data_IF_934666168626
#
_entry.id   IF_934666168626
#
_cell.length_a   1.000
_cell.length_b   1.000
_cell.length_c   1.000
_cell.angle_alpha   90.00
_cell.angle_beta   90.00
_cell.angle_gamma   90.00
#
_symmetry.space_group_name_H-M   'P 1'
#
loop_
_entity.id
_entity.type
_entity.pdbx_description
1 polymer ?
#
# COMPACT_ATOMS: atom_id res chain seq x y z
N UNK A 1 -26.89 1.80 -29.38
CA UNK A 1 -25.74 1.96 -29.47
C UNK A 1 -24.58 1.30 -28.21
N UNK A 2 -24.08 0.49 -28.11
CA UNK A 2 -23.34 0.00 -26.86
C UNK A 2 -22.72 1.46 -26.10
N UNK A 3 -23.41 1.85 -24.74
CA UNK A 3 -22.48 2.87 -24.20
C UNK A 3 -21.00 2.12 -24.07
N UNK A 4 -19.85 2.89 -24.58
CA UNK A 4 -18.62 2.52 -24.37
C UNK A 4 -18.15 2.99 -22.86
N UNK A 5 -17.76 2.70 -21.96
CA UNK A 5 -17.13 2.96 -20.89
C UNK A 5 -16.42 4.19 -20.99
N UNK A 6 -15.95 5.19 -20.68
CA UNK A 6 -14.99 6.10 -20.70
C UNK A 6 -14.18 6.02 -19.33
N UNK A 7 -12.34 6.44 -19.93
CA UNK A 7 -11.64 6.36 -19.12
C UNK A 7 -11.48 6.93 -17.80
N UNK A 8 -11.57 6.85 -16.44
CA UNK A 8 -11.69 7.62 -15.40
C UNK A 8 -10.57 8.27 -14.69
N UNK A 9 -10.27 9.73 -15.44
CA UNK A 9 -9.34 9.95 -14.45
C UNK A 9 -9.50 9.90 -12.73
N UNK A 10 -8.54 9.62 -12.25
CA UNK A 10 -8.44 9.93 -10.35
C UNK A 10 -7.80 10.35 -9.89
N UNK A 11 -8.33 11.70 -8.92
CA UNK A 11 -7.77 12.27 -7.74
C UNK A 11 -7.46 11.17 -6.86
N UNK A 12 -6.58 10.99 -5.97
CA UNK A 12 -6.05 10.58 -5.43
C UNK A 12 -6.40 10.88 -3.40
N UNK A 13 -6.70 9.90 -2.75
CA UNK A 13 -6.86 10.50 -1.36
C UNK A 13 -5.69 10.11 -1.00
N UNK A 14 -5.17 11.44 0.19
CA UNK A 14 -3.84 11.60 0.27
C UNK A 14 -3.60 11.12 1.84
N UNK A 15 -2.42 10.41 2.31
CA UNK A 15 -2.66 10.39 3.84
C UNK A 15 -0.65 10.89 4.43
N UNK A 16 -1.44 11.41 5.57
CA UNK A 16 -0.21 12.11 5.90
C UNK A 16 0.58 12.02 7.23
N UNK A 17 1.11 10.00 7.34
CA UNK A 17 1.60 9.79 7.77
C UNK A 17 3.54 10.36 8.83
N UNK A 18 3.43 10.50 9.80
CA UNK A 18 4.87 10.98 10.31
C UNK A 18 6.35 10.76 9.71
N UNK A 19 6.00 9.03 8.67
CA UNK A 19 7.73 8.73 8.21
C UNK A 19 7.16 9.54 6.78
N UNK A 20 6.46 10.48 6.59
CA UNK A 20 6.05 10.92 4.47
C UNK A 20 7.10 11.67 4.51
N UNK A 21 7.28 12.24 3.03
CA UNK A 21 7.90 13.12 2.61
C UNK A 21 7.36 14.10 1.76
N UNK A 22 7.74 15.08 1.06
CA UNK A 22 7.46 15.94 0.02
C UNK A 22 7.00 15.70 -1.35
N UNK A 23 8.08 14.28 -1.62
CA UNK A 23 7.45 14.07 -3.24
C UNK A 23 6.51 14.33 -3.92
N UNK A 24 5.58 13.51 -3.45
CA UNK A 24 4.38 13.47 -3.98
C UNK A 24 3.80 14.56 -4.52
N UNK A 25 4.19 16.06 -3.96
CA UNK A 25 3.69 17.16 -4.28
C UNK A 25 4.69 17.48 -4.96
N UNK A 26 6.02 17.75 -4.86
CA UNK A 26 6.88 18.55 -5.27
C UNK A 26 7.43 17.92 -6.74
N UNK A 27 7.44 16.64 -6.74
CA UNK A 27 7.94 16.14 -7.84
C UNK A 27 7.05 15.04 -9.31
N UNK A 28 5.91 14.98 -8.04
CA UNK A 28 4.33 14.16 -8.89
C UNK A 28 3.30 14.94 -9.37
N UNK A 29 3.22 16.24 -8.88
CA UNK A 29 2.22 17.48 -9.02
C UNK A 29 0.84 16.89 -8.59
N UNK A 30 1.22 16.13 -6.65
CA UNK A 30 -0.04 15.85 -6.58
C UNK A 30 -1.65 16.64 -6.37
N UNK A 31 -0.45 17.81 -5.68
CA UNK A 31 -1.58 19.21 -5.26
C UNK A 31 -2.15 18.83 -3.97
N UNK A 32 -1.86 17.74 -3.43
CA UNK A 32 -2.55 17.96 -1.75
C UNK A 32 -2.31 18.32 -0.85
N UNK A 33 -2.99 19.28 0.02
CA UNK A 33 -2.90 20.30 0.88
C UNK A 33 -3.10 19.22 2.28
N UNK A 34 -1.39 18.74 2.44
CA UNK A 34 -0.71 17.82 3.73
C UNK A 34 0.64 17.96 3.32
N UNK A 35 1.12 17.84 4.71
CA UNK A 35 2.58 18.12 4.79
C UNK A 35 2.83 17.26 6.26
N UNK A 36 3.83 16.42 6.08
CA UNK A 36 4.22 15.45 5.04
C UNK A 36 3.17 14.47 4.26
N UNK A 37 3.32 14.62 2.88
CA UNK A 37 2.35 13.49 2.22
C UNK A 37 3.01 12.38 1.71
N UNK A 38 2.59 11.32 2.67
CA UNK A 38 3.07 10.33 2.70
C UNK A 38 2.91 9.39 1.69
N UNK A 39 1.57 8.94 1.52
CA UNK A 39 0.71 8.25 0.45
C UNK A 39 -0.52 8.80 -0.47
N UNK A 40 -0.28 8.88 -1.65
CA UNK A 40 -1.37 8.99 -2.57
C UNK A 40 -2.40 7.83 -2.72
N UNK A 41 -3.03 7.42 -2.55
CA UNK A 41 -4.12 6.39 -3.00
C UNK A 41 -5.12 6.82 -4.41
N UNK A 42 -3.94 6.46 -5.55
CA UNK A 42 -4.41 6.37 -6.87
C UNK A 42 -5.43 6.24 -7.53
N UNK A 43 -5.71 4.31 -6.99
CA UNK A 43 -6.95 3.72 -7.49
C UNK A 43 -7.60 3.30 -6.46
N UNK A 44 -8.32 3.72 -5.82
CA UNK A 44 -9.07 3.13 -4.55
C UNK A 44 -10.58 3.20 -4.16
N UNK A 45 -11.63 2.22 -3.83
CA UNK A 45 -12.74 1.84 -3.18
C UNK A 45 -12.43 2.11 -1.74
N UNK A 46 -11.61 2.27 -1.30
CA UNK A 46 -11.49 1.78 0.08
C UNK A 46 -12.13 2.18 1.11
N UNK A 47 -12.79 2.18 2.06
CA UNK A 47 -13.31 3.44 3.09
C UNK A 47 -12.15 4.35 3.70
N UNK A 48 -10.94 3.99 4.41
CA UNK A 48 -10.18 4.70 4.54
C UNK A 48 -9.69 5.75 3.20
N UNK A 49 -9.62 5.70 2.64
CA UNK A 49 -9.33 6.51 1.25
C UNK A 49 -9.48 6.27 -0.59
N UNK A 50 -10.86 6.90 -0.28
CA UNK A 50 -11.82 7.02 -1.49
C UNK A 50 -11.04 7.47 -2.86
N UNK A 51 -10.58 7.04 -3.87
CA UNK A 51 -10.25 7.59 -5.08
C UNK A 51 -11.65 9.21 -5.69
N UNK A 52 -11.25 10.24 -6.00
CA UNK A 52 -12.54 10.92 -6.81
C UNK A 52 -12.36 11.03 -8.06
N UNK A 53 -13.45 11.17 -8.82
CA UNK A 53 -13.31 10.76 -10.62
C UNK A 53 -13.19 12.38 -11.02
N UNK A 54 -11.89 12.78 -11.52
CA UNK A 54 -11.98 14.54 -11.78
C UNK A 54 -12.26 14.85 -13.51
N UNK A 55 -12.99 14.49 -13.78
CA UNK A 55 -13.36 14.79 -15.02
C UNK A 55 -14.54 13.98 -15.64
N UNK A 56 -15.28 14.40 -16.54
CA UNK A 56 -15.92 13.53 -17.40
C UNK A 56 -17.48 13.38 -16.76
N UNK A 57 -18.40 12.58 -17.38
CA UNK A 57 -19.81 12.58 -16.89
C UNK A 57 -19.85 12.00 -15.37
N UNK A 58 -18.36 11.43 -14.69
CA UNK A 58 -18.52 11.52 -12.81
C UNK A 58 -17.98 12.05 -12.54
N UNK A 59 -17.17 13.64 -12.84
CA UNK A 59 -16.69 14.84 -12.11
C UNK A 59 -17.16 14.86 -10.74
N UNK A 60 -16.17 14.80 -10.15
CA UNK A 60 -15.96 15.15 -8.16
C UNK A 60 -17.07 13.67 -7.74
N UNK A 61 -17.47 12.70 -8.36
CA UNK A 61 -17.93 11.42 -7.70
C UNK A 61 -16.72 10.75 -7.12
N UNK A 62 -17.08 10.20 -6.11
CA UNK A 62 -16.25 8.70 -5.77
C UNK A 62 -16.30 7.48 -6.22
N UNK A 63 -15.11 6.89 -6.50
CA UNK A 63 -14.93 5.96 -7.65
C UNK A 63 -15.77 5.04 -6.74
N UNK A 64 -15.98 4.63 -5.51
CA UNK A 64 -16.63 3.30 -5.32
C UNK A 64 -18.36 3.86 -5.34
N UNK A 65 -19.05 5.31 -5.53
CA UNK A 65 -20.42 5.53 -5.91
C UNK A 65 -20.08 5.21 -7.48
N UNK A 66 -19.71 5.44 -8.14
CA UNK A 66 -19.44 5.51 -9.68
C UNK A 66 -19.45 3.75 -10.11
N UNK A 67 -18.18 2.87 -9.35
CA UNK A 67 -18.49 1.67 -9.55
C UNK A 67 -20.12 0.84 -9.10
N UNK A 68 -20.95 1.35 -8.45
CA UNK A 68 -22.28 1.01 -7.59
C UNK A 68 -22.77 1.45 -8.70
N UNK A 69 -22.88 2.29 -9.25
CA UNK A 69 -24.13 2.29 -10.45
C UNK A 69 -23.49 1.83 -11.60
N UNK A 70 -22.10 1.41 -12.24
CA UNK A 70 -21.47 1.32 -13.27
C UNK A 70 -20.81 0.12 -13.02
N UNK A 71 -21.55 -1.26 -12.66
CA UNK A 71 -20.77 -2.46 -12.52
C UNK A 71 -20.01 -2.64 -13.57
N UNK A 72 -19.98 -2.42 -14.60
CA UNK A 72 -19.50 -2.95 -15.82
C UNK A 72 -17.94 -2.56 -15.95
N UNK A 73 -17.54 -0.92 -15.01
CA UNK A 73 -16.21 -0.98 -15.07
C UNK A 73 -15.59 -1.95 -13.84
N UNK A 74 -16.03 -2.76 -13.25
CA UNK A 74 -15.11 -3.96 -12.68
C UNK A 74 -14.72 -5.33 -13.72
N UNK A 75 -15.63 -5.14 -15.02
CA UNK A 75 -15.64 -6.04 -15.84
C UNK A 75 -16.26 -7.14 -15.19
N UNK A 76 -16.65 -8.27 -16.14
CA UNK A 76 -17.68 -9.46 -16.15
C UNK A 76 -17.21 -10.76 -14.79
N UNK A 77 -15.42 -10.53 -14.57
CA UNK A 77 -14.91 -11.24 -13.36
C UNK A 77 -15.71 -10.69 -11.96
N UNK A 78 -15.56 -9.37 -12.01
CA UNK A 78 -16.02 -8.89 -11.06
C UNK A 78 -17.52 -8.24 -10.82
N UNK A 79 -18.07 -7.93 -11.60
CA UNK A 79 -19.54 -7.96 -11.82
C UNK A 79 -19.99 -8.33 -10.96
N UNK A 80 -20.20 -7.38 -10.06
CA UNK A 80 -21.31 -7.71 -8.85
C UNK A 80 -20.73 -7.04 -7.28
N UNK A 81 -19.32 -7.12 -7.40
CA UNK A 81 -18.79 -6.57 -6.24
C UNK A 81 -18.93 -5.39 -5.90
N UNK A 82 -18.44 -4.65 -4.50
CA UNK A 82 -19.02 -3.54 -4.70
C UNK A 82 -17.94 -2.42 -4.29
N UNK A 83 -15.97 -3.52 -4.63
CA UNK A 83 -15.43 -2.50 -4.41
C UNK A 83 -14.50 -3.28 -5.12
N UNK A 84 -12.97 -2.39 -5.64
CA UNK A 84 -12.38 -2.31 -6.09
C UNK A 84 -11.39 -4.39 -5.57
N UNK A 85 -11.07 -5.20 -6.43
CA UNK A 85 -10.38 -5.99 -5.66
C UNK A 85 -8.63 -5.93 -5.07
N UNK A 86 -8.53 -4.14 -5.80
CA UNK A 86 -7.35 -3.67 -6.05
C UNK A 86 -6.93 -2.68 -5.16
N UNK A 87 -5.83 -1.80 -4.69
CA UNK A 87 -5.92 -0.64 -4.23
C UNK A 87 -4.69 -0.65 -4.92
N UNK A 88 -4.21 0.62 -5.41
CA UNK A 88 -2.93 1.20 -6.04
C UNK A 88 -2.54 2.57 -5.01
N UNK A 89 -1.03 2.51 -4.56
CA UNK A 89 -0.61 3.95 -3.93
C UNK A 89 0.65 4.42 -4.54
N UNK A 90 0.80 5.70 -4.36
CA UNK A 90 2.31 5.81 -4.56
C UNK A 90 2.50 6.21 -2.79
N UNK A 91 4.08 6.32 -2.79
CA UNK A 91 4.83 6.21 -0.98
C UNK A 91 5.62 6.85 -1.30
N UNK A 92 5.50 7.84 -1.15
CA UNK A 92 7.05 8.58 -0.52
C UNK A 92 7.74 8.48 1.30
N UNK A 93 8.69 7.64 1.43
CA UNK A 93 9.40 6.89 2.77
C UNK A 93 10.20 8.56 2.95
N UNK A 94 10.02 9.30 3.41
CA UNK A 94 11.34 10.09 4.12
C UNK A 94 11.86 9.05 5.41
N UNK A 95 11.42 8.38 5.95
CA UNK A 95 12.08 7.98 6.91
C UNK A 95 11.52 6.06 7.14
N UNK A 96 12.17 5.42 7.50
CA UNK A 96 11.57 4.17 7.72
C UNK A 96 10.37 3.97 7.77
N UNK A 97 9.76 2.93 7.23
CA UNK A 97 7.81 2.85 7.56
C UNK A 97 8.01 1.52 8.74
N UNK A 98 7.26 1.08 9.58
CA UNK A 98 7.34 -0.30 10.89
C UNK A 98 7.29 -1.30 9.92
N UNK A 99 8.25 -2.10 10.73
CA UNK A 99 8.24 -3.11 10.14
C UNK A 99 6.89 -3.93 10.23
N UNK A 100 6.51 -4.96 9.71
CA UNK A 100 4.97 -5.16 9.78
C UNK A 100 4.97 -6.66 8.63
N UNK A 101 3.70 -7.24 8.92
CA UNK A 101 3.32 -8.52 8.10
C UNK A 101 1.73 -8.35 7.91
N UNK A 102 1.46 -8.67 6.69
CA UNK A 102 -0.12 -9.07 6.57
C UNK A 102 -0.53 -10.54 6.68
N UNK A 103 -1.96 -10.46 6.99
CA UNK A 103 -2.51 -11.62 6.56
C UNK A 103 -3.03 -12.37 5.46
N UNK A 104 -2.94 -13.74 5.08
CA UNK A 104 -3.74 -13.80 3.89
C UNK A 104 -5.36 -13.97 3.99
N UNK A 105 -5.57 -14.17 2.81
CA UNK A 105 -7.61 -14.17 3.02
C UNK A 105 -8.25 -14.64 3.24
N UNK A 106 -7.86 -16.29 4.04
CA UNK A 106 -7.95 -16.88 4.62
C UNK A 106 -8.06 -17.04 6.40
N UNK A 107 -6.95 -16.28 6.23
CA UNK A 107 -6.93 -15.61 7.99
C UNK A 107 -7.29 -14.58 8.21
N UNK A 108 -7.28 -13.31 7.16
CA UNK A 108 -8.11 -12.30 7.32
C UNK A 108 -9.99 -12.61 7.43
N UNK A 109 -10.41 -13.37 6.78
CA UNK A 109 -11.74 -13.80 6.16
C UNK A 109 -12.30 -14.34 8.04
N UNK A 110 -11.23 -15.09 8.36
CA UNK A 110 -11.97 -15.73 9.76
C UNK A 110 -11.40 -15.05 11.25
N UNK A 111 -10.23 -13.95 11.07
CA UNK A 111 -10.39 -13.51 12.30
C UNK A 111 -10.38 -11.52 12.18
N UNK A 112 -10.13 -10.92 10.91
CA UNK A 112 -10.95 -10.20 10.52
C UNK A 112 -12.24 -9.26 9.99
N UNK A 113 -12.92 -10.07 10.30
CA UNK A 113 -14.58 -9.75 9.90
C UNK A 113 -14.50 -9.96 8.54
N UNK A 114 -13.87 -10.61 8.06
CA UNK A 114 -14.63 -10.74 6.70
C UNK A 114 -13.65 -10.13 5.61
N UNK A 115 -12.36 -9.29 5.89
CA UNK A 115 -11.71 -8.29 5.68
C UNK A 115 -10.66 -9.28 4.42
N UNK A 116 -10.51 -8.80 3.56
CA UNK A 116 -9.05 -9.55 2.72
C UNK A 116 -7.71 -9.08 3.21
N UNK A 117 -7.20 -10.17 2.26
CA UNK A 117 -5.88 -10.03 2.91
C UNK A 117 -5.31 -8.96 2.36
N UNK A 118 -3.54 -9.36 2.41
CA UNK A 118 -2.65 -8.06 1.61
C UNK A 118 -1.50 -8.88 1.27
N UNK A 119 -1.54 -9.16 0.00
CA UNK A 119 -0.59 -9.63 -0.81
C UNK A 119 -0.61 -8.32 -1.75
N UNK A 120 0.86 -7.80 -1.85
CA UNK A 120 1.40 -6.39 -2.43
C UNK A 120 2.55 -6.85 -3.46
N UNK A 121 2.91 -5.91 -4.70
CA UNK A 121 4.00 -5.87 -5.15
C UNK A 121 3.80 -4.43 -4.78
N UNK A 122 5.53 -4.38 -5.01
CA UNK A 122 6.17 -2.66 -5.32
C UNK A 122 7.06 -2.57 -6.60
N UNK A 123 7.13 -1.77 -7.00
CA UNK A 123 7.65 -0.95 -8.16
C UNK A 123 8.48 0.55 -7.79
N UNK A 124 9.74 0.41 -7.79
CA UNK A 124 10.56 1.24 -6.70
C UNK A 124 10.43 2.32 -8.12
N UNK A 125 9.67 3.27 -8.50
CA UNK A 125 10.11 4.86 -8.81
C UNK A 125 11.11 5.27 -8.97
N UNK A 126 11.92 5.42 -7.41
CA UNK A 126 13.29 6.59 -6.98
C UNK A 126 13.58 5.64 -5.60
N UNK A 127 15.27 5.82 -5.51
CA UNK A 127 15.49 5.29 -4.19
C UNK A 127 17.02 5.95 -4.15
N UNK A 128 17.05 7.12 -2.91
CA UNK A 128 17.83 6.99 -1.97
C UNK A 128 19.60 6.41 -2.45
N UNK A 129 20.10 6.71 -2.77
CA UNK A 129 22.06 6.14 -2.61
C UNK A 129 21.97 4.65 -1.62
N UNK A 130 21.19 4.70 -0.93
CA UNK A 130 21.55 3.75 0.42
C UNK A 130 20.08 3.39 0.66
N UNK A 131 19.25 3.66 0.05
CA UNK A 131 17.67 3.10 0.00
C UNK A 131 17.63 1.84 0.50
N UNK A 132 17.07 0.81 1.19
CA UNK A 132 16.60 -0.56 1.24
C UNK A 132 15.60 -0.84 1.77
N UNK A 133 14.90 -2.12 1.68
CA UNK A 133 13.96 -2.81 1.91
C UNK A 133 14.19 -3.55 3.24
N UNK A 134 13.56 -4.03 3.62
CA UNK A 134 13.46 -5.39 5.08
C UNK A 134 12.77 -6.19 4.09
N UNK A 135 12.79 -7.33 3.91
CA UNK A 135 12.18 -8.26 2.95
C UNK A 135 12.54 -9.29 3.53
N UNK A 136 11.80 -9.86 4.53
CA UNK A 136 11.58 -11.39 5.11
C UNK A 136 13.40 -11.66 6.54
N UNK A 137 13.52 -12.56 6.76
CA UNK A 137 14.26 -12.90 7.62
C UNK A 137 15.53 -13.41 6.58
N UNK A 138 16.56 -12.98 7.26
CA UNK A 138 18.23 -13.46 7.13
C UNK A 138 18.80 -15.19 7.17
N UNK A 139 17.57 -15.48 8.43
CA UNK A 139 17.79 -16.76 8.66
C UNK A 139 16.72 -17.82 9.57
N UNK A 140 16.98 -18.74 9.51
CA UNK A 140 15.67 -19.35 10.14
C UNK A 140 15.34 -18.77 11.44
N UNK A 141 14.18 -18.73 11.93
CA UNK A 141 13.74 -18.26 13.16
C UNK A 141 12.63 -18.48 13.98
N UNK A 142 12.77 -18.92 15.01
CA UNK A 142 11.62 -19.59 16.17
C UNK A 142 10.76 -18.87 16.23
N UNK A 143 9.76 -19.15 16.66
CA UNK A 143 8.48 -18.50 17.48
C UNK A 143 9.32 -17.58 18.65
N UNK A 144 9.72 -18.80 19.06
CA UNK A 144 10.48 -18.12 20.61
C UNK A 144 11.26 -16.77 20.70
N UNK A 145 12.34 -17.16 19.55
CA UNK A 145 13.33 -16.17 18.92
C UNK A 145 13.05 -15.37 18.86
N UNK A 146 11.89 -15.19 17.84
CA UNK A 146 11.33 -13.83 17.65
C UNK A 146 10.80 -12.76 18.44
N UNK A 147 9.67 -13.60 19.33
CA UNK A 147 9.23 -13.00 20.68
C UNK A 147 10.36 -12.63 21.85
N UNK A 148 11.71 -13.42 21.93
CA UNK A 148 12.75 -12.59 22.97
C UNK A 148 13.08 -11.61 22.45
N UNK A 149 13.65 -11.50 20.38
CA UNK A 149 13.89 -10.50 20.13
C UNK A 149 12.84 -8.98 19.78
N UNK A 150 11.84 -9.41 19.94
CA UNK A 150 10.93 -8.14 20.01
C UNK A 150 10.94 -7.29 21.13
N UNK A 151 11.10 -8.54 22.47
CA UNK A 151 10.98 -8.17 23.83
C UNK A 151 12.19 -7.35 24.14
N UNK A 152 13.36 -7.82 23.47
CA UNK A 152 14.58 -7.36 23.57
C UNK A 152 15.46 -6.02 22.55
N UNK A 153 14.44 -5.45 21.70
CA UNK A 153 14.29 -4.24 21.18
C UNK A 153 15.66 -4.84 20.03
N UNK A 154 16.05 -6.43 19.93
CA UNK A 154 16.76 -6.63 18.87
C UNK A 154 16.35 -7.69 17.85
N UNK A 155 15.21 -7.11 17.17
CA UNK A 155 14.28 -7.84 15.52
C UNK A 155 15.16 -7.21 14.60
N UNK A 156 15.73 -6.33 14.61
CA UNK A 156 16.55 -5.79 13.70
C UNK A 156 17.87 -7.16 13.25
N UNK A 157 18.16 -7.47 14.14
CA UNK A 157 19.25 -8.47 13.60
C UNK A 157 19.21 -9.98 13.05
N UNK A 158 17.19 -10.28 12.81
CA UNK A 158 17.23 -11.25 11.79
C UNK A 158 16.26 -10.78 10.82
N UNK A 159 16.20 -9.59 10.16
CA UNK A 159 15.70 -9.38 9.22
C UNK A 159 16.57 -9.36 8.09
N UNK A 160 16.26 -8.96 7.27
CA UNK A 160 17.13 -9.49 5.54
C UNK A 160 16.69 -7.68 5.40
N UNK A 161 18.10 -7.23 5.42
CA UNK A 161 18.17 -5.82 4.55
C UNK A 161 18.23 -5.96 2.54
N UNK A 162 18.18 -5.90 1.71
CA UNK A 162 17.79 -5.35 0.66
C UNK A 162 18.12 -4.11 -0.27
N UNK A 163 19.34 -3.71 -0.52
CA UNK A 163 19.70 -2.68 -1.24
C UNK A 163 18.45 -2.63 -2.70
N UNK A 164 17.81 -1.47 -2.60
CA UNK A 164 17.15 -1.15 -3.66
C UNK A 164 17.33 -0.20 -4.98
N UNK A 165 17.02 -0.20 -6.26
CA UNK A 165 17.37 0.72 -7.29
C UNK A 165 16.11 1.14 -7.96
N UNK A 166 16.22 2.00 -8.62
CA UNK A 166 14.84 2.80 -9.76
C UNK A 166 14.81 1.42 -10.34
N UNK A 167 13.07 1.08 -10.69
CA UNK A 167 12.93 0.07 -11.70
C UNK A 167 13.19 -1.13 -11.05
N UNK A 168 13.59 -1.35 -9.66
CA UNK A 168 13.30 -2.36 -9.19
C UNK A 168 11.69 -3.38 -8.98
N UNK A 169 11.55 -4.35 -8.79
CA UNK A 169 10.33 -5.10 -8.72
C UNK A 169 10.29 -6.45 -7.70
N UNK A 170 9.49 -5.98 -6.73
CA UNK A 170 9.46 -6.59 -5.16
C UNK A 170 7.54 -7.66 -5.10
N UNK A 171 8.00 -8.23 -5.29
CA UNK A 171 6.29 -9.62 -5.00
C UNK A 171 6.45 -9.54 -3.58
N UNK A 172 5.58 -9.42 -2.66
CA UNK A 172 5.30 -9.28 -1.12
C UNK A 172 4.10 -10.20 -0.71
N UNK A 173 4.37 -11.59 -0.71
CA UNK A 173 3.33 -12.18 -0.30
C UNK A 173 2.69 -11.88 0.69
N UNK A 174 1.46 -12.35 1.67
CA UNK A 174 1.18 -12.16 2.36
C UNK A 174 1.73 -13.67 3.65
N UNK A 175 1.82 -13.03 4.58
CA UNK A 175 2.87 -13.91 5.75
C UNK A 175 4.56 -13.19 5.55
N UNK A 176 5.06 -12.42 4.85
CA UNK A 176 6.22 -11.72 4.68
C UNK A 176 6.36 -10.89 5.73
N UNK A 177 7.30 -11.12 6.69
CA UNK A 177 7.86 -9.72 7.33
C UNK A 177 8.62 -8.84 6.43
N UNK A 178 8.36 -7.73 6.33
CA UNK A 178 8.85 -6.46 5.33
C UNK A 178 8.61 -4.89 5.69
N UNK A 179 9.44 -4.08 4.99
CA UNK A 179 9.32 -3.31 5.71
C UNK A 179 9.59 -2.15 4.40
N UNK A 180 9.07 -0.48 3.92
CA UNK A 180 9.86 0.37 3.12
C UNK A 180 10.87 1.41 3.86
N UNK A 181 11.84 0.95 3.73
CA UNK A 181 13.34 1.96 4.25
C UNK A 181 13.46 3.26 3.47
N UNK A 182 13.82 4.12 4.56
CA UNK A 182 14.06 5.36 4.45
C UNK A 182 14.66 5.94 3.05
N UNK A 183 14.00 6.95 2.29
CA UNK A 183 14.57 7.59 0.85
C UNK A 183 14.09 6.53 -0.49
N UNK A 184 13.16 5.56 -0.04
CA UNK A 184 12.37 4.69 -1.09
C UNK A 184 11.03 5.49 -1.54
N UNK A 185 11.15 5.61 -3.06
CA UNK A 185 10.11 5.92 -3.80
C UNK A 185 9.08 5.11 -4.12
N UNK A 186 8.23 4.73 -3.73
CA UNK A 186 7.33 3.44 -4.90
C UNK A 186 6.02 3.47 -4.81
N UNK A 187 5.50 2.42 -5.78
CA UNK A 187 4.15 2.46 -6.58
C UNK A 187 3.54 0.95 -5.87
N UNK A 188 2.66 1.07 -4.97
CA UNK A 188 2.40 -0.12 -4.34
C UNK A 188 1.33 -0.22 -4.94
N UNK A 189 1.41 -1.84 -5.20
CA UNK A 189 -0.23 -2.47 -6.00
C UNK A 189 -0.45 -4.24 -4.77
N UNK A 190 -1.97 -3.25 -4.65
CA UNK A 190 -2.32 -4.81 -3.49
C UNK A 190 -3.14 -4.94 -3.47
N UNK A 191 -3.87 -5.83 -2.81
CA UNK A 191 -5.05 -6.10 -2.29
C UNK A 191 -5.74 -5.15 -1.70
N UNK A 192 -7.07 -4.92 -1.82
CA UNK A 192 -8.18 -3.68 -1.09
C UNK A 192 -8.37 -4.26 0.42
N UNK A 193 -6.89 -4.06 0.72
CA UNK A 193 -7.07 -4.45 2.66
C UNK A 193 -5.63 -2.91 2.90
N UNK A 194 -6.16 -2.69 4.45
CA UNK A 194 -5.67 -1.44 4.91
C UNK A 194 -4.67 -2.73 6.27
N UNK A 195 -5.21 -3.90 6.78
CA UNK A 195 -4.67 -4.76 7.39
C UNK A 195 -3.14 -4.78 7.42
N UNK A 196 -2.44 -4.37 8.86
CA UNK A 196 -1.02 -4.10 9.02
C UNK A 196 -0.95 -5.14 10.04
N UNK A 197 -0.21 -6.27 10.82
CA UNK A 197 0.43 -6.27 12.06
C UNK A 197 1.75 -5.48 11.97
N UNK A 198 1.90 -4.94 12.65
CA UNK A 198 2.67 -3.99 13.11
C UNK A 198 4.06 -5.00 13.84
N UNK A 199 5.20 -5.09 13.52
CA UNK A 199 5.97 -5.95 14.46
C UNK A 199 7.11 -5.21 15.19
N UNK A 200 7.37 -3.72 14.63
CA UNK A 200 8.06 -2.98 14.97
C UNK A 200 8.16 -1.92 14.38
N UNK A 201 8.25 -0.90 14.95
CA UNK A 201 8.55 1.11 14.96
C UNK A 201 9.28 2.00 15.73
N UNK A 202 10.58 1.51 15.70
CA UNK A 202 11.58 1.99 15.91
C UNK A 202 11.35 3.21 17.41
N UNK A 203 10.21 2.33 18.44
CA UNK A 203 10.00 3.52 19.24
C UNK A 203 9.32 4.20 18.90
N UNK A 204 8.45 4.80 18.33
CA UNK A 204 7.42 5.60 17.56
C UNK A 204 6.04 5.32 18.16
#
# INVERSE_FOLDING_TARGET
MEKRNEPLLLRPAGKDYLWGGKRLNDEYGKNIELSPLAETWECSTHPDGVSTVCCGTFDKMELTAVIKAHPEYLGERHKGEAMLPILVKLIDARKDLSVQVHPDDDYAKMKEHGQLGKTEMWYVLDAARDAKLIYGLRQDCTKKEMQKALAEGTVMKYLQKVPIHKDDLFYIPAGTIHAIGAGALVAEIQESSNLTYRLYDYDR
#
